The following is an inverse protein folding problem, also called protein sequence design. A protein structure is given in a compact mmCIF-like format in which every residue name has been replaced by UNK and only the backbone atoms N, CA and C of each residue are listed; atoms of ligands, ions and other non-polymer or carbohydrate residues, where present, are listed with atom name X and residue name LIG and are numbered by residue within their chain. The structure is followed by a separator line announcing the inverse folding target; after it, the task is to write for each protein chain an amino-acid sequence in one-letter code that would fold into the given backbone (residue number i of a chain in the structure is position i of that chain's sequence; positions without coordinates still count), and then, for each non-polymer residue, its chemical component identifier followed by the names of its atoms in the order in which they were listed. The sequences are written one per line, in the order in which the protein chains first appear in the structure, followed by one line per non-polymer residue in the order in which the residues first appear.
data_IF_577177109198
#
_entry.id   IF_577177109198
#
_cell.length_a   1.000
_cell.length_b   1.000
_cell.length_c   1.000
_cell.angle_alpha   90.00
_cell.angle_beta   90.00
_cell.angle_gamma   90.00
#
_symmetry.space_group_name_H-M   'P 1'
#
loop_
_entity.id
_entity.type
_entity.pdbx_description
1 polymer ?
#
# COMPACT_ATOMS: atom_id res chain seq x y z
N UNK A 1 -13.33 3.63 9.13
CA UNK A 1 -13.39 3.53 8.13
C UNK A 1 -13.94 1.89 7.69
N UNK A 2 -15.00 2.14 6.59
CA UNK A 2 -15.36 0.51 6.57
C UNK A 2 -15.41 0.50 4.50
N UNK A 3 -14.53 -0.23 4.21
CA UNK A 3 -14.81 -0.36 2.65
C UNK A 3 -15.85 -1.82 2.31
N UNK A 4 -16.65 -0.76 1.65
CA UNK A 4 -17.65 -1.34 1.23
C UNK A 4 -16.81 -2.96 0.19
N UNK A 5 -17.85 -4.25 0.04
CA UNK A 5 -17.55 -4.98 -0.86
C UNK A 5 -17.01 -4.54 -2.64
N UNK A 6 -16.15 -5.19 -3.18
CA UNK A 6 -15.23 -5.07 -4.36
C UNK A 6 -14.80 -3.02 -4.17
N UNK A 7 -14.44 -2.84 -3.65
CA UNK A 7 -13.95 -1.29 -3.13
C UNK A 7 -12.48 -1.30 -3.24
N UNK A 8 -11.85 -0.49 -3.82
CA UNK A 8 -10.37 -0.29 -3.68
C UNK A 8 -9.99 0.74 -2.14
N UNK A 9 -8.86 0.70 -1.74
CA UNK A 9 -7.86 1.42 -0.76
C UNK A 9 -6.71 2.17 -1.23
N UNK A 10 -6.70 2.92 -1.37
CA UNK A 10 -5.43 3.62 -1.65
C UNK A 10 -4.42 3.75 -0.61
N UNK A 11 -3.03 3.08 -0.77
CA UNK A 11 -1.92 3.84 0.68
C UNK A 11 -0.90 4.57 0.00
N UNK A 12 -1.14 5.65 0.60
CA UNK A 12 0.10 6.18 0.46
C UNK A 12 1.47 6.70 1.31
N UNK A 13 2.26 6.38 0.86
CA UNK A 13 3.86 6.12 2.49
C UNK A 13 3.81 7.77 2.56
N UNK A 14 3.44 8.71 1.51
CA UNK A 14 3.67 10.11 1.66
C UNK A 14 2.62 11.09 2.99
N UNK A 15 2.76 12.03 3.25
CA UNK A 15 1.77 12.87 3.97
C UNK A 15 0.43 13.58 2.82
N UNK A 16 -0.17 13.16 4.00
CA UNK A 16 -1.61 13.53 3.12
C UNK A 16 -2.31 13.27 4.27
N UNK A 17 -3.98 13.81 4.37
CA UNK A 17 -5.09 13.43 5.28
C UNK A 17 -5.96 12.32 5.01
N UNK A 18 -6.03 11.29 5.72
CA UNK A 18 -6.80 10.38 5.59
C UNK A 18 -8.35 10.88 5.19
N UNK A 19 -8.79 10.05 3.88
CA UNK A 19 -10.28 9.87 3.39
C UNK A 19 -10.77 8.82 3.73
N UNK A 20 -12.24 8.91 2.45
CA UNK A 20 -13.18 7.57 2.35
C UNK A 20 -12.46 6.24 1.84
N UNK A 21 -11.48 6.29 1.05
CA UNK A 21 -10.80 5.30 0.29
C UNK A 21 -9.52 5.55 -0.16
N UNK A 22 -8.50 6.75 0.59
CA UNK A 22 -7.06 6.97 0.52
C UNK A 22 -6.55 7.03 2.09
N UNK A 23 -5.59 6.43 2.46
CA UNK A 23 -4.80 6.96 3.64
C UNK A 23 -3.70 6.92 3.21
N UNK A 24 -3.09 7.59 4.65
CA UNK A 24 -1.55 8.26 4.70
C UNK A 24 -1.08 7.68 5.33
N UNK A 25 0.61 7.04 5.39
CA UNK A 25 1.17 6.69 6.50
C UNK A 25 2.25 8.38 7.10
N UNK A 26 1.74 9.38 6.35
CA UNK A 26 2.70 10.60 6.42
C UNK A 26 4.05 10.85 7.11
N UNK A 27 5.18 9.50 6.57
CA UNK A 27 6.22 9.50 5.90
C UNK A 27 6.62 10.90 5.29
N UNK A 28 7.68 11.71 5.39
CA UNK A 28 8.44 12.66 4.99
C UNK A 28 9.94 12.33 4.07
N UNK A 29 9.99 10.84 4.39
CA UNK A 29 11.20 10.04 3.70
C UNK A 29 10.52 8.71 2.94
N UNK A 30 11.00 8.68 1.33
CA UNK A 30 10.84 7.40 0.57
C UNK A 30 10.83 6.14 1.56
N UNK A 31 9.88 5.30 1.30
CA UNK A 31 9.84 3.98 1.84
C UNK A 31 10.22 3.00 0.94
N UNK A 32 9.74 3.38 -0.44
CA UNK A 32 10.32 2.24 -1.10
C UNK A 32 11.35 2.35 -2.35
N UNK A 33 12.49 1.63 -2.61
CA UNK A 33 13.58 1.84 -3.28
C UNK A 33 13.06 1.73 -4.91
N UNK A 34 11.87 1.48 -5.36
CA UNK A 34 11.48 1.39 -6.59
C UNK A 34 12.46 -0.31 -7.05
N UNK A 35 13.18 -0.81 -6.52
CA UNK A 35 13.93 -2.17 -6.57
C UNK A 35 13.04 -3.59 -7.08
N UNK A 36 12.98 -3.72 -5.56
CA UNK A 36 12.43 -5.28 -5.35
C UNK A 36 11.12 -5.43 -3.83
N UNK A 37 10.89 -4.47 -3.74
CA UNK A 37 10.29 -3.81 -2.51
C UNK A 37 8.44 -4.73 -2.76
N UNK A 38 8.52 -5.44 -1.07
CA UNK A 38 7.07 -6.31 -0.69
C UNK A 38 6.45 -5.23 -0.15
N UNK A 39 4.74 -5.15 -0.56
CA UNK A 39 3.61 -4.89 0.25
C UNK A 39 3.18 -6.20 0.67
N UNK A 40 2.72 -6.13 2.47
CA UNK A 40 2.11 -7.33 3.33
C UNK A 40 1.02 -6.67 3.79
N UNK A 41 -0.41 -7.13 3.46
CA UNK A 41 -1.37 -7.08 3.96
C UNK A 41 -1.22 -7.79 4.87
N UNK A 42 -2.18 -7.23 6.31
CA UNK A 42 -2.23 -8.32 7.49
C UNK A 42 -3.43 -7.87 7.96
N UNK A 43 -4.57 -8.68 8.56
CA UNK A 43 -5.72 -8.19 9.50
C UNK A 43 -5.21 -8.08 10.81
N UNK A 44 -6.15 -7.51 11.87
CA UNK A 44 -6.16 -7.21 13.02
C UNK A 44 -5.25 -8.25 13.96
N UNK A 45 -5.71 -9.67 13.55
CA UNK A 45 -5.02 -10.61 14.52
C UNK A 45 -3.39 -11.15 13.75
N UNK A 46 -3.08 -10.10 12.94
CA UNK A 46 -1.48 -10.32 12.27
C UNK A 46 -1.74 -11.37 11.48
N UNK A 47 -2.87 -12.19 10.78
CA UNK A 47 -2.68 -13.25 9.94
C UNK A 47 -2.40 -12.38 8.36
N UNK A 48 -1.37 -12.92 7.87
CA UNK A 48 -1.51 -12.63 6.38
C UNK A 48 -3.02 -12.43 5.39
N UNK A 49 -2.98 -11.47 4.76
CA UNK A 49 -4.50 -11.47 3.95
C UNK A 49 -3.94 -11.38 2.16
N UNK A 50 -3.13 -10.46 2.00
CA UNK A 50 -2.00 -10.32 0.74
C UNK A 50 -0.88 -10.12 0.62
N UNK A 51 -0.35 -10.41 -0.25
CA UNK A 51 1.08 -9.61 -0.53
C UNK A 51 1.28 -9.13 -1.99
N UNK A 52 1.92 -8.32 -1.82
CA UNK A 52 2.20 -7.74 -3.85
C UNK A 52 3.62 -7.06 -3.84
N UNK A 53 4.31 -8.13 -4.42
CA UNK A 53 5.58 -7.71 -4.68
C UNK A 53 6.19 -6.93 -5.98
N UNK A 54 6.91 -5.88 -6.43
CA UNK A 54 7.14 -5.20 -6.82
C UNK A 54 8.59 -5.83 -7.46
N UNK A 55 8.98 -6.40 -8.32
CA UNK A 55 10.27 -6.50 -8.85
C UNK A 55 10.50 -6.47 -10.60
N UNK A 56 10.62 -5.57 -10.50
CA UNK A 56 10.92 -4.33 -12.07
C UNK A 56 11.99 -3.77 -12.29
N UNK A 57 12.81 -4.03 -13.03
CA UNK A 57 14.28 -3.15 -13.64
C UNK A 57 13.88 -1.99 -14.47
N UNK A 58 12.40 -1.96 -14.66
CA UNK A 58 11.77 -0.95 -15.13
C UNK A 58 11.07 0.00 -14.38
N UNK A 59 11.10 1.17 -14.67
CA UNK A 59 10.41 2.77 -14.24
C UNK A 59 8.86 2.10 -13.95
N UNK A 60 8.27 0.80 -13.23
CA UNK A 60 6.67 0.51 -13.02
C UNK A 60 5.80 0.95 -12.27
N UNK A 61 4.63 0.14 -12.35
CA UNK A 61 4.01 0.30 -11.37
C UNK A 61 3.14 -1.30 -11.10
N UNK A 62 2.73 -1.99 -10.01
CA UNK A 62 2.15 -3.26 -9.41
C UNK A 62 0.87 -2.78 -9.12
N UNK A 63 -0.21 -3.17 -10.16
CA UNK A 63 -1.76 -3.40 -9.62
C UNK A 63 -1.76 -4.73 -8.74
N UNK A 64 -2.06 -4.65 -7.70
CA UNK A 64 -2.54 -5.96 -6.45
C UNK A 64 -4.11 -5.38 -6.06
#
# INVERSE_FOLDING_TARGET
MILGAKKKLTIRSGQGSDGTSTVYWGRRAYVWNNDEDVAYVRNARGKLIDSCGYDSTRYDYKNC
#
